data_IF_705064426815
#
_entry.id   IF_705064426815
#
_cell.length_a   1.000
_cell.length_b   1.000
_cell.length_c   1.000
_cell.angle_alpha   90.00
_cell.angle_beta   90.00
_cell.angle_gamma   90.00
#
_symmetry.space_group_name_H-M   'P 1'
#
loop_
_entity.id
_entity.type
_entity.pdbx_description
1 polymer ?
#
# COMPACT_ATOMS: atom_id res chain seq x y z
N UNK A 1 -12.01 33.46 -14.68
CA UNK A 1 -12.95 32.36 -15.12
C UNK A 1 -12.70 31.55 -13.48
N UNK A 2 -13.53 30.98 -12.55
CA UNK A 2 -13.15 30.27 -11.49
C UNK A 2 -12.52 28.60 -12.01
N UNK A 3 -11.96 28.49 -11.47
CA UNK A 3 -11.71 26.53 -11.36
C UNK A 3 -12.37 25.72 -10.77
N UNK A 4 -13.46 25.20 -11.02
CA UNK A 4 -14.23 24.31 -10.31
C UNK A 4 -13.68 23.42 -9.78
N UNK A 5 -14.07 23.01 -8.35
CA UNK A 5 -13.05 22.05 -7.43
C UNK A 5 -13.70 20.30 -8.01
N UNK A 6 -12.59 19.34 -8.20
CA UNK A 6 -13.56 17.85 -8.27
C UNK A 6 -14.44 17.75 -6.68
N UNK A 7 -15.23 17.10 -7.92
CA UNK A 7 -16.66 16.67 -6.88
C UNK A 7 -16.09 16.14 -5.83
N UNK A 8 -15.49 15.20 -5.56
CA UNK A 8 -15.14 14.43 -4.22
C UNK A 8 -14.12 15.26 -3.37
N UNK A 9 -14.07 16.26 -3.84
CA UNK A 9 -13.07 17.75 -3.20
C UNK A 9 -12.75 17.63 -1.32
N UNK A 10 -14.09 16.84 -0.63
CA UNK A 10 -14.29 16.23 0.89
C UNK A 10 -13.93 15.06 1.37
N UNK A 11 -13.53 14.21 0.19
CA UNK A 11 -12.43 12.53 0.29
C UNK A 11 -10.94 13.60 0.79
N UNK A 12 -10.72 14.43 -0.13
CA UNK A 12 -8.99 15.07 0.06
C UNK A 12 -9.52 15.60 1.38
N UNK A 13 -10.22 16.85 1.66
CA UNK A 13 -10.24 17.92 2.72
C UNK A 13 -10.07 16.81 4.04
N UNK A 14 -11.29 15.80 4.16
CA UNK A 14 -11.09 15.36 5.45
C UNK A 14 -10.13 14.24 5.88
N UNK A 15 -9.70 14.05 4.92
CA UNK A 15 -8.32 12.83 5.18
C UNK A 15 -6.71 14.28 5.68
N UNK A 16 -6.87 15.06 4.97
CA UNK A 16 -6.04 16.01 5.43
C UNK A 16 -6.15 16.24 6.36
N UNK A 17 -7.40 17.10 7.33
CA UNK A 17 -7.62 17.22 8.54
C UNK A 17 -7.55 16.77 10.16
N UNK A 18 -7.80 15.53 9.37
CA UNK A 18 -7.96 13.78 10.07
C UNK A 18 -6.82 13.60 10.50
N UNK A 19 -5.53 13.41 9.80
CA UNK A 19 -4.27 13.03 9.19
C UNK A 19 -3.10 14.03 8.81
N UNK A 20 -2.14 15.21 9.75
CA UNK A 20 -1.70 15.91 9.71
C UNK A 20 -0.82 15.32 9.15
N UNK A 21 0.17 14.28 9.02
CA UNK A 21 0.93 13.36 9.04
C UNK A 21 0.78 13.32 7.24
N UNK A 22 0.02 12.76 6.43
CA UNK A 22 -0.56 12.76 5.07
C UNK A 22 0.18 13.70 4.55
N UNK A 23 1.00 13.48 3.97
CA UNK A 23 1.71 14.35 2.04
C UNK A 23 1.10 14.07 0.78
N UNK A 24 0.46 12.80 0.31
CA UNK A 24 -0.59 12.99 -0.73
C UNK A 24 -1.32 11.81 -0.42
N UNK A 25 -1.89 12.21 -1.28
CA UNK A 25 -3.99 10.94 -1.56
C UNK A 25 -3.72 10.50 -2.63
N UNK A 26 -4.10 9.35 -3.19
CA UNK A 26 -4.45 8.70 -4.57
C UNK A 26 -6.14 8.11 -4.46
N UNK A 27 -7.09 8.46 -4.99
CA UNK A 27 -8.35 8.41 -5.33
C UNK A 27 -7.84 7.18 -6.73
N UNK A 28 -9.00 6.23 -6.82
CA UNK A 28 -9.14 5.94 -8.33
C UNK A 28 -10.14 4.82 -7.87
N UNK A 29 -10.21 4.59 -9.27
CA UNK A 29 -11.53 2.90 -9.34
C UNK A 29 -10.81 2.00 -9.98
N UNK A 30 -9.60 0.99 -9.16
CA UNK A 30 -9.06 0.35 -9.41
C UNK A 30 -9.72 -1.10 -9.84
N UNK A 31 -9.82 -2.03 -10.64
CA UNK A 31 -10.95 -2.72 -11.44
C UNK A 31 -10.64 -3.77 -10.24
N UNK A 32 -9.74 -4.70 -9.82
CA UNK A 32 -9.92 -5.69 -8.63
C UNK A 32 -10.14 -4.87 -6.91
N UNK A 33 -10.07 -4.01 -6.85
CA UNK A 33 -10.21 -3.39 -5.38
C UNK A 33 -11.67 -2.95 -6.05
N UNK A 34 -12.70 -2.51 -6.59
CA UNK A 34 -13.58 -2.33 -6.35
C UNK A 34 -14.47 -3.46 -6.91
N UNK A 35 -13.89 -4.56 -7.43
CA UNK A 35 -14.98 -6.16 -7.15
C UNK A 35 -14.39 -6.25 -6.39
N UNK A 36 -13.49 -6.49 -5.24
CA UNK A 36 -13.18 -7.31 -3.87
C UNK A 36 -13.99 -5.96 -2.49
N UNK A 37 -14.18 -5.03 -2.85
CA UNK A 37 -15.23 -4.09 -2.17
C UNK A 37 -16.75 -4.80 -2.51
N UNK A 38 -16.98 -5.28 -2.97
CA UNK A 38 -18.72 -5.80 -3.47
C UNK A 38 -18.50 -7.11 -2.96
N UNK A 39 -17.34 -8.06 -3.34
CA UNK A 39 -17.34 -9.33 -2.95
C UNK A 39 -17.69 -9.59 -1.52
N UNK A 40 -17.62 -8.52 -0.75
CA UNK A 40 -17.77 -8.86 1.21
C UNK A 40 -16.56 -9.83 1.43
N UNK A 41 -15.75 -10.33 1.42
CA UNK A 41 -14.58 -10.76 1.67
C UNK A 41 -13.33 -10.06 1.92
N UNK A 42 -13.01 -9.84 3.44
CA UNK A 42 -11.52 -9.33 3.29
C UNK A 42 -10.54 -9.45 2.90
N UNK A 43 -9.76 -8.50 2.10
CA UNK A 43 -8.21 -8.63 1.43
C UNK A 43 -7.68 -9.33 2.91
N UNK A 44 -6.92 -10.07 1.71
CA UNK A 44 -5.72 -10.91 3.03
C UNK A 44 -4.51 -10.87 2.15
N UNK A 45 -3.31 -11.20 3.09
CA UNK A 45 -2.09 -11.35 2.57
C UNK A 45 -1.62 -12.64 1.66
N UNK A 46 -1.97 -12.48 0.38
CA UNK A 46 -1.84 -13.87 -0.88
C UNK A 46 -0.64 -13.82 -1.49
N UNK A 47 -0.24 -12.63 -1.60
CA UNK A 47 1.35 -12.68 -1.99
C UNK A 47 2.26 -11.53 -1.44
N UNK A 48 3.55 -11.59 -1.90
CA UNK A 48 4.71 -10.72 -1.31
C UNK A 48 4.47 -9.43 -1.25
N UNK A 49 4.28 -8.87 -2.70
CA UNK A 49 3.76 -7.47 -3.83
C UNK A 49 3.10 -6.79 -2.84
N UNK A 50 2.98 -6.17 -2.42
CA UNK A 50 2.04 -4.97 -1.49
C UNK A 50 1.26 -5.73 0.00
N UNK A 51 1.75 -6.66 -0.06
CA UNK A 51 1.36 -7.01 1.82
C UNK A 51 1.23 -5.78 2.60
N UNK A 52 2.48 -4.70 2.76
CA UNK A 52 2.19 -3.91 3.93
C UNK A 52 0.64 -3.29 3.63
N UNK A 53 0.12 -3.08 2.20
CA UNK A 53 -1.04 -2.21 3.06
C UNK A 53 -2.21 -3.38 3.41
N UNK A 54 -2.12 -4.57 3.57
CA UNK A 54 -3.16 -5.96 4.09
C UNK A 54 -2.53 -5.97 5.39
N UNK A 55 -1.45 -5.38 6.11
CA UNK A 55 -0.90 -5.96 7.31
C UNK A 55 -1.87 -5.42 8.36
N UNK A 56 -2.34 -4.39 8.00
CA UNK A 56 -3.31 -3.12 9.40
C UNK A 56 -5.19 -3.97 8.72
N UNK A 57 -5.16 -4.98 7.67
CA UNK A 57 -6.54 -4.91 7.36
C UNK A 57 -6.85 -3.88 6.43
N UNK A 58 -7.49 -3.91 5.31
CA UNK A 58 -8.19 -2.71 4.42
C UNK A 58 -9.66 -2.94 4.52
N UNK A 59 -10.38 -1.89 4.89
CA UNK A 59 -11.59 -1.26 5.73
C UNK A 59 -12.48 -1.47 4.16
N UNK A 60 -13.52 -1.64 4.42
CA UNK A 60 -14.60 -0.48 3.76
C UNK A 60 -15.60 0.17 3.76
N UNK A 61 -15.80 1.36 2.82
CA UNK A 61 -16.68 2.37 3.45
C UNK A 61 -17.65 1.65 2.29
N UNK A 62 -19.14 1.62 3.56
CA UNK A 62 -20.42 1.25 2.74
C UNK A 62 -20.99 1.92 2.58
N UNK A 63 -20.56 3.07 1.42
CA UNK A 63 -21.49 3.74 0.83
C UNK A 63 -20.99 3.74 -0.84
N UNK A 64 -21.61 3.36 -1.98
CA UNK A 64 -21.51 3.68 -3.08
C UNK A 64 -21.63 5.21 -3.55
N UNK A 65 -21.93 6.04 -2.77
CA UNK A 65 -21.82 7.61 -3.56
C UNK A 65 -20.77 8.27 -3.95
N UNK A 66 -20.67 9.60 -4.30
CA UNK A 66 -19.88 10.46 -4.24
C UNK A 66 -19.27 10.74 -2.64
N UNK A 67 -18.31 11.01 -2.29
CA UNK A 67 -18.11 11.65 -1.24
C UNK A 67 -18.07 13.28 -1.69
N UNK A 68 -18.82 13.95 -1.34
CA UNK A 68 -19.32 15.04 -2.04
C UNK A 68 -19.57 16.27 -0.39
N UNK A 69 -19.56 15.32 0.45
CA UNK A 69 -20.92 16.49 1.72
C UNK A 69 -19.27 16.16 2.70
N UNK A 70 -19.41 17.29 3.71
CA UNK A 70 -18.75 17.02 5.24
C UNK A 70 -18.94 15.85 5.70
N UNK A 71 -20.33 15.54 6.20
CA UNK A 71 -20.73 13.71 6.66
C UNK A 71 -20.02 13.46 5.97
N UNK A 72 -19.94 12.60 4.68
CA UNK A 72 -19.81 11.87 3.68
C UNK A 72 -17.95 11.91 4.22
N UNK A 73 -17.21 13.25 3.95
CA UNK A 73 -16.00 13.27 4.12
C UNK A 73 -15.54 12.64 5.35
N UNK A 74 -16.40 13.22 6.16
CA UNK A 74 -16.35 12.44 7.53
C UNK A 74 -15.87 11.19 8.15
N UNK A 75 -16.99 10.81 7.81
CA UNK A 75 -17.58 9.31 7.39
C UNK A 75 -16.52 8.42 7.33
N UNK A 76 -16.21 8.97 5.44
CA UNK A 76 -14.79 7.65 5.27
C UNK A 76 -13.66 7.77 5.45
N UNK A 77 -12.98 9.48 6.21
CA UNK A 77 -11.87 9.39 6.70
C UNK A 77 -12.04 8.58 7.42
N UNK A 78 -12.71 8.77 9.36
CA UNK A 78 -12.91 7.79 9.87
C UNK A 78 -12.81 6.45 9.58
N UNK A 79 -13.57 5.96 8.55
CA UNK A 79 -13.47 4.58 8.08
C UNK A 79 -11.92 3.95 7.37
N UNK A 80 -11.15 5.16 7.21
CA UNK A 80 -9.81 5.25 6.84
C UNK A 80 -9.02 4.85 8.14
N UNK A 81 -8.88 5.44 8.79
CA UNK A 81 -8.56 5.51 10.37
C UNK A 81 -6.99 5.71 9.96
N UNK A 82 -6.24 5.34 10.53
CA UNK A 82 -4.67 5.07 10.08
C UNK A 82 -4.62 3.82 9.58
N UNK A 83 -4.93 3.29 8.62
CA UNK A 83 -4.51 2.67 7.52
C UNK A 83 -4.21 3.15 6.38
N UNK A 84 -3.13 2.34 5.21
CA UNK A 84 -2.41 3.23 3.98
C UNK A 84 -3.63 3.15 3.12
N UNK A 85 -4.87 2.49 2.87
CA UNK A 85 -5.73 1.99 2.03
C UNK A 85 -7.10 1.82 2.73
N UNK A 86 -8.15 2.45 1.98
CA UNK A 86 -9.75 2.14 2.15
C UNK A 86 -10.30 1.87 0.86
N UNK A 87 -11.04 0.60 0.72
CA UNK A 87 -12.29 0.82 -0.32
C UNK A 87 -13.42 1.38 0.18
N UNK A 88 -14.09 1.85 -1.61
CA UNK A 88 -15.52 2.33 -1.80
C UNK A 88 -15.88 1.45 -2.07
N UNK A 89 -17.32 1.27 -1.60
CA UNK A 89 -17.77 -0.15 -1.53
C UNK A 89 -18.69 0.12 -3.28
N UNK A 90 -18.19 -0.49 -4.13
CA UNK A 90 -18.76 -0.87 -5.66
C UNK A 90 -18.40 0.62 -6.25
N UNK A 91 -17.46 1.33 -5.67
CA UNK A 91 -17.21 2.54 -6.10
C UNK A 91 -15.61 2.61 -7.16
N UNK A 92 -14.72 2.57 -5.78
CA UNK A 92 -12.99 2.37 -5.87
C UNK A 92 -12.26 2.44 -4.74
N UNK A 93 -11.18 3.24 -4.51
CA UNK A 93 -10.40 3.27 -3.24
C UNK A 93 -9.42 4.25 -3.26
N UNK A 94 -9.30 4.88 -1.80
CA UNK A 94 -7.94 5.55 -1.54
C UNK A 94 -7.24 5.25 -0.81
N UNK A 95 -6.14 5.57 -1.35
CA UNK A 95 -5.09 5.65 -0.59
C UNK A 95 -4.36 6.41 -0.31
N UNK A 96 -3.64 6.45 0.70
CA UNK A 96 -2.71 7.35 1.53
C UNK A 96 -0.96 7.80 1.58
N UNK A 97 -0.46 8.41 2.08
CA UNK A 97 1.24 8.29 1.81
C UNK A 97 1.12 9.57 2.30
N UNK A 98 3.26 9.65 2.88
CA UNK A 98 3.61 10.60 2.83
C UNK A 98 4.07 11.51 1.97
N UNK A 99 3.91 11.28 0.66
CA UNK A 99 4.06 11.69 -0.68
C UNK A 99 2.83 11.29 -1.36
N UNK A 100 2.89 11.79 -2.64
CA UNK A 100 2.20 11.66 -3.43
C UNK A 100 2.53 9.89 -4.56
N UNK A 101 3.73 9.69 -4.51
CA UNK A 101 4.43 8.89 -4.92
C UNK A 101 4.42 7.46 -4.10
N UNK A 102 4.40 7.78 -2.97
CA UNK A 102 4.41 7.08 -1.54
C UNK A 102 2.18 6.38 -1.59
N UNK A 103 1.78 7.67 -2.34
CA UNK A 103 0.49 7.10 -2.41
C UNK A 103 0.00 6.68 -3.54
N UNK A 104 0.59 6.50 -4.38
CA UNK A 104 0.45 6.16 -5.83
C UNK A 104 0.86 4.51 -6.05
N UNK A 105 2.75 4.22 -5.22
CA UNK A 105 2.97 3.14 -5.28
C UNK A 105 1.70 2.09 -4.12
N UNK A 106 1.01 2.67 -3.11
CA UNK A 106 0.51 1.88 -2.66
C UNK A 106 -0.70 2.10 -2.96
N UNK A 107 -1.31 2.73 -4.17
CA UNK A 107 -2.72 2.25 -5.07
C UNK A 107 -2.35 1.32 -5.78
N UNK A 108 -0.97 1.10 -6.07
CA UNK A 108 -0.80 -0.53 -7.11
C UNK A 108 -0.83 -1.34 -6.27
N UNK A 109 0.21 -1.03 -4.78
CA UNK A 109 0.20 -2.50 -4.46
C UNK A 109 -1.13 -2.92 -3.98
N UNK A 110 -1.99 -1.92 -3.70
CA UNK A 110 -3.56 -2.57 -3.35
C UNK A 110 -4.52 -3.32 -4.82
N UNK A 111 -4.01 -2.63 -5.55
CA UNK A 111 -5.13 -3.36 -6.37
C UNK A 111 -4.16 -4.57 -6.88
N UNK A 112 -2.50 -5.08 -6.93
CA UNK A 112 -2.00 -6.23 -6.67
C UNK A 112 -2.74 -7.28 -5.64
N UNK A 113 -2.94 -6.55 -4.80
CA UNK A 113 -3.37 -7.87 -3.53
C UNK A 113 -4.85 -7.87 -3.59
N UNK A 114 -5.37 -6.80 -4.03
CA UNK A 114 -6.97 -7.04 -4.54
C UNK A 114 -7.06 -8.60 -5.84
N UNK A 115 -6.20 -7.77 -7.25
CA UNK A 115 -6.30 -9.38 -8.06
C UNK A 115 -5.56 -10.55 -7.55
N UNK A 116 -5.12 -10.59 -6.60
CA UNK A 116 -4.39 -12.06 -5.99
C UNK A 116 -5.55 -12.53 -5.59
N UNK A 117 -6.16 -12.15 -4.06
CA UNK A 117 -7.22 -12.28 -3.59
C UNK A 117 -8.69 -12.47 -4.94
N UNK A 118 -8.66 -11.88 -5.26
CA UNK A 118 -9.58 -12.47 -6.48
C UNK A 118 -9.47 -13.56 -6.98
N UNK A 119 -7.95 -14.23 -7.75
CA UNK A 119 -8.03 -15.29 -8.24
C UNK A 119 -7.60 -16.50 -7.50
N UNK A 120 -7.02 -16.40 -6.02
CA UNK A 120 -7.14 -16.99 -5.22
C UNK A 120 -9.28 -18.01 -4.56
N UNK A 121 -9.52 -16.41 -4.80
CA UNK A 121 -11.15 -16.80 -4.56
C UNK A 121 -12.03 -17.84 -5.71
N UNK A 122 -11.49 -17.47 -6.83
CA UNK A 122 -12.20 -17.78 -8.28
C UNK A 122 -11.51 -19.78 -8.44
N UNK A 123 -10.01 -19.60 -7.82
CA UNK A 123 -9.55 -20.79 -7.32
C UNK A 123 -10.01 -21.91 -6.65
N UNK A 124 -9.82 -21.19 -5.46
CA UNK A 124 -10.60 -22.13 -3.71
C UNK A 124 -11.77 -21.69 -3.04
N UNK A 125 -12.30 -20.84 -3.82
CA UNK A 125 -13.64 -20.18 -2.77
C UNK A 125 -13.42 -19.98 -2.03
N UNK A 126 -14.62 -19.41 -0.90
CA UNK A 126 -13.92 -18.28 -0.09
C UNK A 126 -13.20 -18.80 1.58
N UNK A 127 -13.18 -20.01 1.26
CA UNK A 127 -12.52 -20.49 2.04
C UNK A 127 -11.20 -21.42 1.35
N UNK A 128 -10.35 -20.60 0.89
CA UNK A 128 -9.02 -20.70 0.29
C UNK A 128 -8.36 -20.71 1.27
N UNK A 129 -6.53 -21.14 1.16
CA UNK A 129 -6.06 -20.83 2.32
C UNK A 129 -5.36 -20.21 2.10
N UNK A 130 -5.16 -19.03 3.40
CA UNK A 130 -4.44 -18.14 3.73
C UNK A 130 -2.70 -18.06 4.30
N UNK A 131 -2.19 -17.36 3.91
CA UNK A 131 -0.89 -17.21 4.70
C UNK A 131 -1.04 -17.21 5.99
N UNK A 132 -0.13 -18.09 7.07
CA UNK A 132 -0.67 -18.39 8.47
C UNK A 132 -0.29 -16.70 9.13
N UNK A 133 -0.96 -16.40 10.21
CA UNK A 133 -0.47 -15.21 10.81
C UNK A 133 0.52 -15.18 10.98
N UNK A 134 1.23 -16.47 12.05
CA UNK A 134 3.13 -16.14 12.23
C UNK A 134 3.88 -15.69 11.09
N UNK A 135 3.39 -16.35 9.73
CA UNK A 135 4.39 -15.98 8.84
C UNK A 135 4.13 -14.32 8.50
N UNK A 136 2.67 -13.71 8.30
CA UNK A 136 2.49 -12.44 8.37
C UNK A 136 3.27 -11.70 9.61
N UNK A 137 3.70 -12.04 10.83
CA UNK A 137 3.93 -11.58 11.64
C UNK A 137 5.73 -11.06 11.01
N UNK A 138 5.99 -12.21 11.04
CA UNK A 138 7.82 -12.50 10.93
C UNK A 138 8.02 -11.69 9.75
N UNK A 139 6.67 -11.28 8.15
CA UNK A 139 6.94 -10.23 7.44
C UNK A 139 6.88 -9.10 7.99
N UNK A 140 6.32 -8.62 8.86
CA UNK A 140 6.13 -7.16 9.67
C UNK A 140 7.24 -6.95 10.46
N UNK A 141 8.21 -8.16 10.74
CA UNK A 141 9.01 -7.98 12.07
C UNK A 141 10.29 -7.88 10.89
N UNK A 142 10.06 -8.15 9.73
CA UNK A 142 11.40 -7.91 9.14
C UNK A 142 11.57 -6.60 8.84
N UNK A 143 12.18 -5.68 10.28
CA UNK A 143 12.95 -4.81 9.69
C UNK A 143 14.37 -4.81 8.80
N UNK A 144 13.73 -4.10 7.62
CA UNK A 144 15.44 -3.65 6.69
C UNK A 144 15.93 -2.84 7.71
N UNK A 145 17.61 -4.01 8.39
CA UNK A 145 18.70 -3.33 8.72
C UNK A 145 19.19 -2.14 8.01
N UNK A 146 19.65 -1.05 8.71
CA UNK A 146 20.17 -0.26 7.66
C UNK A 146 21.36 -0.65 7.12
N UNK A 147 21.72 -0.09 5.94
CA UNK A 147 22.89 -0.95 5.10
C UNK A 147 23.92 -0.85 5.85
N UNK A 148 24.25 0.25 6.49
CA UNK A 148 25.11 0.80 6.98
C UNK A 148 26.03 -0.18 8.88
N UNK A 149 24.76 -0.70 9.00
CA UNK A 149 24.50 -2.16 10.25
C UNK A 149 24.75 -3.68 9.88
N UNK A 150 24.68 -3.65 8.17
CA UNK A 150 24.67 -4.90 7.59
C UNK A 150 26.01 -5.72 7.65
N UNK A 151 27.00 -6.26 8.37
CA UNK A 151 28.48 -6.90 8.74
C UNK A 151 28.72 -7.29 7.25
N UNK A 152 27.74 -7.90 7.08
CA UNK A 152 28.44 -8.82 5.81
C UNK A 152 28.49 -7.45 4.33
N UNK A 153 27.64 -6.63 4.43
CA UNK A 153 27.91 -5.68 3.20
C UNK A 153 29.00 -4.53 3.54
N UNK A 154 29.32 -4.09 4.97
CA UNK A 154 30.74 -3.38 5.14
C UNK A 154 31.40 -4.39 4.44
N UNK A 155 32.21 -5.68 4.71
CA UNK A 155 33.16 -5.81 4.06
C UNK A 155 33.09 -5.35 2.29
N UNK A 156 32.36 -5.10 2.01
CA UNK A 156 32.23 -5.17 0.59
C UNK A 156 32.10 -3.38 0.51
N UNK A 157 32.37 -2.51 1.45
CA UNK A 157 32.91 -1.19 1.61
C UNK A 157 31.41 -0.07 1.27
N UNK A 158 30.13 -1.04 1.80
CA UNK A 158 28.33 -0.61 1.64
C UNK A 158 28.24 0.08 3.09
N UNK A 159 28.78 0.99 2.99
CA UNK A 159 28.60 2.16 4.26
C UNK A 159 27.44 3.39 4.28
N UNK A 160 27.34 3.85 2.76
CA UNK A 160 26.51 4.67 2.71
C UNK A 160 25.72 4.20 1.21
N UNK A 161 24.45 4.50 0.77
CA UNK A 161 24.56 4.79 -0.77
C UNK A 161 24.24 5.88 -1.18
N UNK A 162 25.28 6.59 -2.32
CA UNK A 162 25.32 7.42 -2.93
C UNK A 162 24.13 7.17 -3.84
N UNK A 163 23.96 8.40 -4.44
CA UNK A 163 22.27 8.64 -5.80
C UNK A 163 22.63 7.84 -6.74
N UNK A 164 24.17 7.60 -7.45
CA UNK A 164 24.46 6.61 -8.70
C UNK A 164 23.90 5.09 -7.95
N UNK A 165 24.14 4.74 -7.50
CA UNK A 165 24.15 3.22 -5.95
C UNK A 165 22.70 2.83 -5.92
N UNK A 166 21.71 4.04 -5.65
CA UNK A 166 20.61 3.85 -4.99
C UNK A 166 19.55 2.29 -5.39
N UNK A 167 20.10 1.93 -7.01
CA UNK A 167 19.01 0.90 -7.32
C UNK A 167 19.18 -0.21 -8.20
N UNK A 168 20.58 -0.30 -8.58
CA UNK A 168 20.90 -0.99 -9.70
C UNK A 168 21.60 -2.33 -9.14
N UNK A 169 20.76 -3.58 -9.10
CA UNK A 169 21.65 -5.05 -8.68
C UNK A 169 22.87 -5.08 -9.52
N UNK A 170 23.15 -4.41 -10.70
CA UNK A 170 24.49 -4.21 -11.22
C UNK A 170 25.54 -3.63 -10.18
N UNK A 171 25.38 -2.43 -9.32
CA UNK A 171 26.31 -1.85 -8.56
C UNK A 171 26.80 -2.88 -7.00
N UNK A 172 25.40 -3.45 -6.68
CA UNK A 172 25.78 -4.85 -6.11
C UNK A 172 26.57 -6.00 -6.11
N UNK A 173 26.23 -6.34 -7.70
CA UNK A 173 27.06 -7.44 -8.25
C UNK A 173 29.01 -6.94 -8.42
N UNK A 174 28.74 -5.46 -8.88
CA UNK A 174 30.14 -4.97 -9.01
C UNK A 174 30.98 -4.65 -7.92
N UNK A 175 30.26 -4.72 -6.56
CA UNK A 175 31.20 -4.61 -5.32
C UNK A 175 31.72 -6.03 -4.86
N UNK A 176 30.92 -6.63 -4.88
CA UNK A 176 30.88 -8.35 -4.69
C UNK A 176 31.77 -8.85 -5.44
N UNK A 177 31.69 -8.87 -6.69
CA UNK A 177 32.51 -9.54 -7.94
C UNK A 177 34.14 -9.02 -7.70
N UNK A 178 34.35 -7.38 -7.02
CA UNK A 178 35.63 -6.93 -7.22
C UNK A 178 36.39 -7.53 -5.66
N UNK A 179 35.55 -7.90 -4.52
CA UNK A 179 36.33 -7.98 -3.47
C UNK A 179 37.37 -9.02 -3.62
N UNK A 180 38.40 -9.11 -2.82
CA UNK A 180 39.32 -10.61 -2.96
C UNK A 180 38.56 -11.79 -1.74
N UNK A 181 38.90 -12.46 -2.64
CA UNK A 181 38.28 -13.91 -2.36
C UNK A 181 38.70 -14.68 -0.38
N UNK A 182 38.18 -14.95 0.38
CA UNK A 182 38.56 -15.29 1.52
C UNK A 182 39.27 -16.51 1.16
#
# INVERSE_FOLDING_TARGET
RGIAPPAEIKLYTHVYKSRPEVGGIVHGHPRFATVMSVVGIPLSVVCHEGAHITLQGVSVFDDMNLVSTDETGAEMAAALGPRSALLLKAHGAVTVGKTVEQATVNMIDLEEQARMNYYCLSAGGPDFPRVAPAEVEQFVKFRREKLHELPWLKRYGFTQLSEESAWTWKHFGRKVARAPSR
#
